data_IF_725609267253
#
_entry.id   IF_725609267253
#
_cell.length_a   1.000
_cell.length_b   1.000
_cell.length_c   1.000
_cell.angle_alpha   90.00
_cell.angle_beta   90.00
_cell.angle_gamma   90.00
#
_symmetry.space_group_name_H-M   'P 1'
#
loop_
_entity.id
_entity.type
_entity.pdbx_description
1 polymer ?
#
# COMPACT_ATOMS: atom_id res chain seq x y z
N UNK A 1 -2.99 -5.87 -54.95
CA UNK A 1 -2.41 -6.87 -53.92
C UNK A 1 -1.19 -5.55 -53.16
N UNK A 2 -1.77 -4.77 -51.91
CA UNK A 2 -0.78 -4.34 -51.35
C UNK A 2 -0.65 -4.96 -49.71
N UNK A 3 0.65 -5.21 -49.44
CA UNK A 3 0.91 -5.83 -48.40
C UNK A 3 1.34 -4.88 -47.77
N UNK A 4 0.03 -4.17 -46.61
CA UNK A 4 0.24 -3.71 -44.94
C UNK A 4 1.14 -4.43 -44.56
N UNK A 5 2.75 -3.99 -44.66
CA UNK A 5 3.85 -4.57 -44.06
C UNK A 5 3.36 -3.64 -42.36
N UNK A 6 3.08 -4.60 -41.15
CA UNK A 6 3.00 -4.34 -39.90
C UNK A 6 4.65 -4.32 -39.50
N UNK A 7 4.68 -2.56 -38.99
CA UNK A 7 5.67 -2.04 -38.73
C UNK A 7 5.57 -2.55 -37.10
N UNK A 8 6.83 -3.91 -37.48
CA UNK A 8 7.26 -4.34 -35.61
C UNK A 8 8.29 -2.79 -35.73
N UNK A 9 7.49 -1.96 -34.26
CA UNK A 9 7.82 -1.52 -33.73
C UNK A 9 9.11 -2.03 -32.21
N UNK A 10 10.23 -1.86 -33.38
CA UNK A 10 11.68 -1.63 -32.49
C UNK A 10 11.38 -1.35 -31.44
N UNK A 11 10.75 -1.18 -30.17
CA UNK A 11 10.89 -1.03 -28.91
C UNK A 11 12.14 -0.72 -28.79
N UNK A 12 12.75 0.34 -28.47
CA UNK A 12 14.20 0.59 -27.51
C UNK A 12 13.83 0.44 -25.84
N UNK A 13 14.90 -0.18 -25.77
CA UNK A 13 14.65 -0.20 -23.80
C UNK A 13 14.75 0.70 -23.13
N UNK A 14 13.73 0.94 -22.21
CA UNK A 14 13.39 2.38 -21.70
C UNK A 14 12.29 3.37 -22.55
N UNK A 15 11.48 2.89 -23.83
CA UNK A 15 10.71 3.95 -23.81
C UNK A 15 9.17 3.57 -23.35
N UNK A 16 9.32 4.36 -22.35
CA UNK A 16 7.48 3.89 -21.44
C UNK A 16 6.40 4.83 -22.48
N UNK A 17 6.04 3.88 -23.10
CA UNK A 17 5.00 3.96 -23.87
C UNK A 17 3.43 4.59 -23.00
N UNK A 18 3.07 6.52 -23.77
CA UNK A 18 1.97 6.83 -23.30
C UNK A 18 0.83 6.03 -22.63
N UNK A 19 0.76 4.92 -23.24
CA UNK A 19 -0.16 4.07 -22.41
C UNK A 19 0.08 3.18 -21.09
N UNK A 20 1.60 3.23 -21.05
CA UNK A 20 2.09 2.40 -19.95
C UNK A 20 2.22 3.33 -18.59
N UNK A 21 2.48 4.50 -19.12
CA UNK A 21 2.52 5.54 -17.77
C UNK A 21 0.87 5.83 -17.60
N UNK A 22 -0.24 6.15 -18.19
CA UNK A 22 -1.35 6.07 -18.00
C UNK A 22 -1.93 4.76 -17.22
N UNK A 23 -1.56 3.37 -17.59
CA UNK A 23 -1.48 2.25 -16.58
C UNK A 23 -1.09 2.51 -14.71
N UNK A 24 0.41 2.73 -14.92
CA UNK A 24 0.62 2.99 -14.02
C UNK A 24 0.20 4.39 -12.82
N UNK A 25 -0.58 5.24 -14.04
CA UNK A 25 -0.80 6.91 -12.83
C UNK A 25 -2.52 5.97 -12.59
N UNK A 26 -2.79 5.04 -13.43
CA UNK A 26 -4.40 4.86 -12.69
C UNK A 26 -4.07 3.48 -11.37
N UNK A 27 -2.83 2.96 -11.52
CA UNK A 27 -3.17 1.86 -10.65
C UNK A 27 -2.78 2.82 -9.41
N UNK A 28 -1.48 3.85 -9.23
CA UNK A 28 -1.02 4.87 -8.26
C UNK A 28 -2.79 5.45 -7.90
N UNK A 29 -3.39 5.58 -8.48
CA UNK A 29 -5.04 6.10 -7.97
C UNK A 29 -5.61 5.37 -7.55
N UNK A 30 -5.56 4.05 -7.63
CA UNK A 30 -6.52 2.83 -7.39
C UNK A 30 -6.25 2.64 -5.81
N UNK A 31 -4.48 2.87 -5.84
CA UNK A 31 -3.92 2.41 -4.57
C UNK A 31 -3.94 3.72 -3.79
N UNK A 32 -4.24 5.09 -3.63
CA UNK A 32 -4.48 6.17 -2.98
C UNK A 32 -5.96 5.94 -2.69
N UNK A 33 -7.19 5.34 -3.80
CA UNK A 33 -8.23 5.60 -3.12
C UNK A 33 -8.10 4.31 -2.05
N UNK A 34 -7.95 3.19 -2.26
CA UNK A 34 -8.11 2.29 -1.49
C UNK A 34 -6.88 2.42 0.13
N UNK A 35 -6.29 3.31 -0.38
CA UNK A 35 -5.53 4.13 1.00
C UNK A 35 -6.95 5.04 1.72
N UNK A 36 -7.17 5.80 1.02
CA UNK A 36 -8.10 6.54 1.46
C UNK A 36 -9.53 5.74 2.36
N UNK A 37 -10.02 5.48 1.40
CA UNK A 37 -11.14 4.20 2.13
C UNK A 37 -10.54 3.74 3.58
N UNK A 38 -9.74 3.37 3.37
CA UNK A 38 -9.03 2.85 5.00
C UNK A 38 -8.33 3.69 5.62
N UNK A 39 -8.47 5.19 5.15
CA UNK A 39 -7.59 5.97 6.43
C UNK A 39 -8.78 6.31 7.38
N UNK A 40 -9.07 5.75 8.31
CA UNK A 40 -10.02 5.65 9.96
C UNK A 40 -10.51 4.28 9.90
N UNK A 41 -9.73 3.42 9.58
CA UNK A 41 -10.04 1.82 10.15
C UNK A 41 -9.27 1.63 11.08
N UNK A 42 -9.49 1.93 12.25
CA UNK A 42 -8.84 1.22 13.52
C UNK A 42 -9.27 0.01 14.32
N UNK A 43 -8.20 -0.59 14.92
CA UNK A 43 -8.43 -1.97 15.56
C UNK A 43 -7.67 -1.75 17.05
N UNK A 44 -9.41 -1.89 17.63
CA UNK A 44 -8.79 -2.03 19.19
C UNK A 44 -7.88 -3.36 19.51
N UNK A 45 -6.61 -2.68 20.37
CA UNK A 45 -5.53 -4.18 20.58
C UNK A 45 -5.40 -3.68 22.45
N UNK A 46 -6.33 -4.75 22.93
CA UNK A 46 -5.85 -5.14 24.49
C UNK A 46 -4.54 -5.83 25.02
N UNK A 47 -3.87 -4.66 25.58
CA UNK A 47 -2.46 -5.34 25.69
C UNK A 47 -2.83 -5.68 27.58
N UNK A 48 -3.34 -5.60 28.40
CA UNK A 48 -3.86 -5.76 29.77
C UNK A 48 -5.35 -5.84 29.76
N UNK A 49 -5.88 -5.94 30.81
CA UNK A 49 -7.08 -6.23 31.47
C UNK A 49 -7.71 -4.85 31.65
N UNK A 50 -6.48 -3.72 31.66
CA UNK A 50 -7.26 -2.20 31.75
C UNK A 50 -6.79 -1.41 30.79
N UNK A 51 -5.92 -2.09 29.72
CA UNK A 51 -5.39 -1.23 28.87
C UNK A 51 -5.46 -1.65 27.65
N UNK A 52 -6.12 -0.95 26.53
CA UNK A 52 -6.91 -0.92 25.15
C UNK A 52 -5.83 0.27 24.75
N UNK A 53 -5.61 0.06 23.27
CA UNK A 53 -4.63 1.20 22.26
C UNK A 53 -5.25 0.94 21.12
N UNK A 54 -5.55 1.79 20.33
CA UNK A 54 -6.44 1.82 19.00
C UNK A 54 -5.05 2.19 17.78
N UNK A 55 -5.03 1.15 17.57
CA UNK A 55 -3.84 1.04 15.76
C UNK A 55 -4.91 0.89 14.68
N UNK A 56 -3.80 1.44 13.33
CA UNK A 56 -4.53 1.47 12.42
C UNK A 56 -4.69 0.46 11.67
N UNK A 57 -5.70 -0.47 11.41
CA UNK A 57 -6.95 -1.90 10.94
C UNK A 57 -5.43 -2.51 9.56
N UNK A 58 -4.17 -1.55 9.10
CA UNK A 58 -3.78 -1.86 7.83
C UNK A 58 -2.56 -2.05 8.61
N UNK A 59 -1.58 -1.96 9.64
CA UNK A 59 -0.84 -2.47 10.07
C UNK A 59 -0.87 -3.88 10.37
N UNK A 60 0.49 -4.46 10.06
CA UNK A 60 0.77 -5.91 9.70
C UNK A 60 1.11 -6.28 11.36
N UNK A 61 0.93 -7.74 11.56
CA UNK A 61 0.96 -8.03 13.08
C UNK A 61 2.26 -8.11 13.86
N UNK A 62 3.29 -8.11 12.90
CA UNK A 62 4.75 -7.38 13.05
C UNK A 62 4.79 -5.86 13.49
N UNK A 63 4.24 -4.92 13.15
CA UNK A 63 4.32 -3.31 13.58
C UNK A 63 3.46 -3.27 14.95
N UNK A 64 2.33 -4.39 14.67
CA UNK A 64 1.48 -4.04 16.38
C UNK A 64 2.60 -4.25 16.98
N UNK A 65 2.74 -5.76 16.82
CA UNK A 65 3.82 -6.41 17.98
C UNK A 65 4.58 -5.47 18.80
N UNK A 66 5.38 -4.60 17.73
CA UNK A 66 6.66 -3.54 17.87
C UNK A 66 6.27 -2.52 18.63
N UNK A 67 4.36 -2.07 17.99
CA UNK A 67 4.11 -0.83 19.18
C UNK A 67 3.53 -1.66 20.44
N UNK A 68 3.03 -2.65 20.38
CA UNK A 68 3.08 -3.67 22.58
C UNK A 68 4.07 -3.65 23.08
N UNK A 69 5.11 -4.16 22.21
CA UNK A 69 6.60 -3.63 22.88
C UNK A 69 6.99 -2.76 23.18
N UNK A 70 7.20 -1.83 22.57
CA UNK A 70 7.32 -0.30 22.91
C UNK A 70 6.41 0.70 24.33
N UNK A 71 5.31 0.29 23.64
CA UNK A 71 3.88 0.71 25.03
C UNK A 71 4.74 -0.15 26.39
N UNK A 72 5.08 -1.46 26.49
CA UNK A 72 5.43 -2.12 27.61
C UNK A 72 6.91 -1.62 27.81
N UNK A 73 7.70 -1.24 27.10
CA UNK A 73 8.90 -0.83 27.39
C UNK A 73 8.80 0.85 28.14
N UNK A 74 8.01 1.68 27.73
CA UNK A 74 7.47 2.95 28.19
C UNK A 74 6.88 2.61 29.40
N UNK A 75 6.44 1.53 29.67
CA UNK A 75 5.02 1.61 30.88
C UNK A 75 5.43 0.48 31.35
N UNK A 76 6.46 -0.39 31.59
CA UNK A 76 7.13 -1.34 32.78
C UNK A 76 7.63 -0.15 33.33
N UNK A 77 7.76 -0.17 34.80
CA UNK A 77 8.44 0.04 35.17
C UNK A 77 9.03 -1.15 36.03
#
# INVERSE_FOLDING_TARGET
MATRKRLIVDKKEGEITRSERSSANRQAQEVLKKAKEQAGSVVHITISEKITIELSAHLSQQEIDERIEKYHRLHHK
#
